data_IF_863231400266
#
_entry.id   IF_863231400266
#
_cell.length_a   1.000
_cell.length_b   1.000
_cell.length_c   1.000
_cell.angle_alpha   90.00
_cell.angle_beta   90.00
_cell.angle_gamma   90.00
#
_symmetry.space_group_name_H-M   'P 1'
#
loop_
_entity.id
_entity.type
_entity.pdbx_description
1 polymer ?
#
# COMPACT_ATOMS: atom_id res chain seq x y z
N UNK A 1 -11.12 31.51 11.10
CA UNK A 1 -9.54 31.41 10.24
C UNK A 1 -8.92 30.03 10.44
N UNK A 2 -8.36 29.95 11.00
CA UNK A 2 -7.70 28.45 11.45
C UNK A 2 -8.27 27.59 12.06
N UNK A 3 -9.52 27.57 12.84
CA UNK A 3 -10.18 26.20 13.22
C UNK A 3 -11.18 26.13 12.83
N UNK A 4 -11.80 27.13 11.44
CA UNK A 4 -13.15 26.79 10.51
C UNK A 4 -12.17 25.29 9.26
N UNK A 5 -10.77 25.36 9.23
CA UNK A 5 -9.85 24.90 8.10
C UNK A 5 -9.47 24.10 8.81
N UNK A 6 -9.56 23.52 9.89
CA UNK A 6 -9.40 22.13 10.99
C UNK A 6 -10.43 21.73 10.78
N UNK A 7 -11.65 22.21 10.92
CA UNK A 7 -13.01 21.22 10.62
C UNK A 7 -13.08 21.02 9.31
N UNK A 8 -12.71 21.04 8.41
CA UNK A 8 -12.95 20.35 7.02
C UNK A 8 -12.26 19.08 7.23
N UNK A 9 -12.97 18.15 7.25
CA UNK A 9 -12.69 16.73 7.67
C UNK A 9 -12.05 16.14 6.68
N UNK A 10 -11.99 15.97 5.26
CA UNK A 10 -11.57 15.85 4.24
C UNK A 10 -9.70 16.38 4.43
N UNK A 11 -9.85 17.56 4.10
CA UNK A 11 -8.60 18.13 4.57
C UNK A 11 -8.12 17.91 5.55
N UNK A 12 -8.24 17.47 6.48
CA UNK A 12 -7.87 17.08 7.69
C UNK A 12 -7.66 15.92 8.31
N UNK A 13 -8.37 14.74 7.21
CA UNK A 13 -7.97 13.33 6.91
C UNK A 13 -6.56 13.28 6.06
N UNK A 14 -6.87 13.75 5.02
CA UNK A 14 -5.54 13.90 4.17
C UNK A 14 -4.20 14.19 4.56
N UNK A 15 -4.35 15.92 5.19
CA UNK A 15 -3.23 15.95 6.17
C UNK A 15 -2.81 14.84 7.29
N UNK A 16 -3.32 14.47 7.79
CA UNK A 16 -3.34 13.18 8.82
C UNK A 16 -2.97 12.21 8.88
N UNK A 17 -3.51 11.74 7.37
CA UNK A 17 -3.35 10.36 6.63
C UNK A 17 -1.86 10.31 6.38
N UNK A 18 -1.26 11.34 5.61
CA UNK A 18 -0.02 12.01 5.13
C UNK A 18 1.17 11.89 6.09
N UNK A 19 0.70 13.02 7.40
CA UNK A 19 1.48 13.05 7.95
C UNK A 19 1.55 11.73 9.19
N UNK A 20 0.54 11.30 9.47
CA UNK A 20 1.04 10.16 10.49
C UNK A 20 1.95 8.89 9.96
N UNK A 21 1.84 8.55 8.60
CA UNK A 21 2.39 7.89 7.71
C UNK A 21 3.92 7.97 7.22
N UNK A 22 4.20 9.34 7.51
CA UNK A 22 5.60 9.85 7.16
C UNK A 22 6.63 8.81 8.02
N UNK A 23 7.72 8.37 7.38
CA UNK A 23 8.41 7.19 8.23
C UNK A 23 9.82 8.70 9.21
N UNK A 24 9.89 8.41 10.31
CA UNK A 24 10.93 9.07 11.71
C UNK A 24 11.82 8.82 11.02
N UNK A 25 12.65 7.74 10.30
CA UNK A 25 13.88 7.40 10.19
C UNK A 25 14.04 7.00 8.77
N UNK A 26 15.04 7.08 8.05
CA UNK A 26 15.23 6.71 6.68
C UNK A 26 14.84 5.32 6.66
N UNK A 27 14.38 4.82 5.41
CA UNK A 27 14.03 3.54 5.40
C UNK A 27 14.76 3.21 4.23
N UNK A 28 15.20 1.78 4.35
CA UNK A 28 16.21 0.81 3.06
C UNK A 28 15.43 0.75 1.60
N UNK A 29 14.96 1.52 1.02
CA UNK A 29 14.22 1.60 0.24
C UNK A 29 14.93 0.99 -1.05
N UNK A 30 14.70 -0.40 -1.86
CA UNK A 30 15.58 -0.94 -3.21
C UNK A 30 14.71 -1.26 -3.93
N UNK A 31 13.78 -0.07 -4.85
CA UNK A 31 13.49 -0.64 -6.20
C UNK A 31 13.45 -1.77 -6.61
N UNK A 32 12.51 -2.51 -7.12
CA UNK A 32 12.55 -3.85 -7.83
C UNK A 32 13.50 -3.30 -9.28
N UNK A 33 14.91 -4.07 -9.64
CA UNK A 33 15.71 -4.59 -10.61
C UNK A 33 15.82 -5.98 -11.24
N UNK A 34 14.92 -6.35 -12.47
CA UNK A 34 14.03 -5.67 -13.31
C UNK A 34 12.42 -4.96 -12.51
N UNK A 35 11.88 -4.36 -13.10
CA UNK A 35 10.51 -3.75 -12.62
C UNK A 35 9.98 -4.84 -12.70
N UNK A 36 8.62 -5.17 -11.99
CA UNK A 36 8.29 -6.51 -12.19
C UNK A 36 7.21 -6.07 -13.00
N UNK A 37 6.08 -6.71 -14.31
CA UNK A 37 5.21 -6.44 -14.53
C UNK A 37 4.07 -6.54 -14.12
N UNK A 38 2.75 -6.72 -14.33
CA UNK A 38 1.64 -6.79 -13.44
C UNK A 38 1.08 -8.63 -13.41
N UNK A 39 1.50 -9.23 -14.67
CA UNK A 39 1.59 -10.23 -14.96
C UNK A 39 2.31 -11.45 -14.51
N UNK A 40 3.69 -11.24 -13.76
CA UNK A 40 4.46 -11.65 -13.42
C UNK A 40 4.09 -11.80 -11.46
N UNK A 41 3.55 -10.23 -11.49
CA UNK A 41 3.04 -9.99 -9.62
C UNK A 41 2.00 -10.88 -9.23
N UNK A 42 1.18 -10.97 -10.28
CA UNK A 42 -0.55 -12.15 -10.15
C UNK A 42 -0.10 -13.16 -10.26
N UNK A 43 1.01 -13.65 -10.83
CA UNK A 43 1.30 -15.38 -11.00
C UNK A 43 2.00 -15.72 -10.06
N UNK A 44 2.80 -14.85 -9.71
CA UNK A 44 3.84 -15.34 -8.45
C UNK A 44 2.86 -15.51 -7.03
N UNK A 45 1.76 -14.77 -6.96
CA UNK A 45 1.39 -14.73 -6.00
C UNK A 45 -0.13 -15.82 -6.27
N UNK A 46 -0.50 -16.38 -7.12
CA UNK A 46 -1.48 -17.33 -7.47
C UNK A 46 -0.38 -18.65 -7.27
N UNK A 47 0.48 -17.95 -7.62
CA UNK A 47 2.19 -19.57 -7.04
C UNK A 47 1.91 -20.02 -5.91
N UNK A 48 1.90 -18.78 -5.02
CA UNK A 48 1.56 -18.85 -3.41
C UNK A 48 2.88 -18.22 -2.82
N UNK A 49 3.50 -17.62 -3.63
CA UNK A 49 4.49 -16.74 -2.91
C UNK A 49 3.36 -15.72 -2.17
N UNK A 50 4.67 -14.68 -1.07
CA UNK A 50 3.83 -13.87 -0.68
C UNK A 50 5.10 -12.80 -0.55
N UNK A 51 4.03 -11.08 -0.58
CA UNK A 51 4.68 -10.45 -0.12
C UNK A 51 5.17 -10.23 1.70
N UNK A 52 6.18 -9.60 1.55
CA UNK A 52 6.80 -8.88 2.80
C UNK A 52 6.88 -7.03 2.86
N UNK A 53 6.39 -6.42 3.79
CA UNK A 53 6.41 -5.13 3.73
C UNK A 53 7.75 -4.62 4.01
N UNK A 54 8.46 -3.96 3.55
CA UNK A 54 9.71 -3.16 3.92
C UNK A 54 9.40 -2.79 5.57
N UNK A 55 10.66 -3.08 6.16
CA UNK A 55 10.44 -3.01 7.49
C UNK A 55 10.50 -1.34 8.23
N UNK A 56 9.57 -0.77 8.71
CA UNK A 56 9.43 0.70 9.05
C UNK A 56 8.62 1.35 8.14
N UNK A 57 8.23 0.81 6.78
CA UNK A 57 7.15 1.65 6.31
C UNK A 57 5.98 1.84 6.82
N UNK A 58 5.35 2.84 6.76
CA UNK A 58 3.96 2.97 7.51
C UNK A 58 2.72 3.14 6.58
N UNK A 59 1.77 2.08 7.03
CA UNK A 59 0.49 1.65 5.99
C UNK A 59 -0.97 2.08 7.17
N UNK A 60 -1.66 3.00 6.35
CA UNK A 60 -2.52 3.01 7.35
C UNK A 60 -4.16 3.31 6.78
N UNK A 61 -4.97 2.77 7.63
CA UNK A 61 -6.38 3.04 6.86
C UNK A 61 -7.23 3.81 7.43
N UNK A 62 -7.46 4.99 7.60
CA UNK A 62 -8.15 6.34 8.08
C UNK A 62 -9.20 6.43 7.45
N UNK A 63 -10.37 5.95 7.71
CA UNK A 63 -12.11 5.51 7.27
C UNK A 63 -12.37 5.51 6.26
N UNK A 64 -11.99 5.73 4.82
CA UNK A 64 -12.47 4.99 3.97
C UNK A 64 -11.03 5.68 2.71
N UNK A 65 -9.93 6.30 3.41
CA UNK A 65 -9.00 6.56 2.61
C UNK A 65 -7.85 5.52 3.32
N UNK A 66 -6.87 4.95 2.23
CA UNK A 66 -5.99 4.31 2.29
C UNK A 66 -4.36 5.03 2.15
N UNK A 67 -3.15 4.96 2.89
CA UNK A 67 -2.14 5.96 3.40
C UNK A 67 -1.01 5.01 2.89
N UNK A 68 0.04 5.33 2.19
CA UNK A 68 1.53 4.65 2.30
C UNK A 68 2.00 5.94 2.16
N UNK A 69 3.60 6.06 2.97
CA UNK A 69 4.93 6.24 3.26
C UNK A 69 4.18 8.12 3.06
N UNK A 70 2.86 8.40 3.24
CA UNK A 70 2.90 10.15 3.48
C UNK A 70 1.97 10.17 1.79
N UNK A 71 1.65 9.54 1.26
CA UNK A 71 0.68 9.28 -0.15
C UNK A 71 -0.58 8.54 0.54
N UNK A 72 -1.90 9.73 0.03
CA UNK A 72 -2.96 8.78 -0.31
C UNK A 72 -3.30 8.01 -1.46
N UNK A 73 -3.46 6.93 -1.12
CA UNK A 73 -3.69 5.66 -2.26
C UNK A 73 -5.39 6.18 -3.23
N UNK A 74 -5.50 5.95 -4.37
CA UNK A 74 -6.67 5.25 -5.13
C UNK A 74 -7.29 4.04 -4.31
N UNK A 75 -8.85 4.22 -3.98
CA UNK A 75 -9.61 3.03 -3.79
C UNK A 75 -9.81 2.24 -4.67
N UNK A 76 -8.96 1.50 -5.05
CA UNK A 76 -8.90 0.60 -6.59
C UNK A 76 -9.95 -0.77 -5.87
N UNK A 77 -8.97 -1.46 -4.62
CA UNK A 77 -10.13 -2.05 -3.76
C UNK A 77 -9.81 -1.97 -2.09
N UNK A 78 -11.00 -1.67 -1.76
CA UNK A 78 -11.53 -1.75 -0.54
C UNK A 78 -10.41 -2.79 0.68
N UNK A 79 -10.75 -4.14 -0.08
CA UNK A 79 -10.56 -5.47 1.58
C UNK A 79 -9.02 -5.74 0.71
N UNK A 80 -8.89 -5.30 -0.18
CA UNK A 80 -6.93 -5.64 -0.89
C UNK A 80 -6.26 -4.63 -0.16
N UNK A 81 -6.95 -3.50 -0.20
CA UNK A 81 -5.87 -2.28 0.29
C UNK A 81 -5.94 -2.14 1.86
N UNK A 82 -6.82 -2.66 2.55
CA UNK A 82 -6.81 -2.81 4.23
C UNK A 82 -5.79 -3.78 4.22
N UNK A 83 -6.03 -5.35 3.81
CA UNK A 83 -5.04 -6.19 3.68
C UNK A 83 -3.64 -6.18 3.93
N UNK A 84 -3.04 -4.68 3.13
CA UNK A 84 -2.00 -4.20 3.09
C UNK A 84 -1.56 -3.46 4.10
N UNK A 85 -2.70 -2.65 5.16
CA UNK A 85 -2.58 -1.90 5.82
C UNK A 85 -2.17 -3.22 7.53
N UNK A 86 -3.29 -4.25 7.26
CA UNK A 86 -3.31 -5.00 9.05
C UNK A 86 -1.64 -6.05 8.76
N UNK A 87 -1.46 -6.64 7.60
CA UNK A 87 -0.38 -7.20 7.00
C UNK A 87 0.58 -7.02 7.12
N UNK A 88 2.20 -7.25 7.68
CA UNK A 88 3.14 -7.46 7.51
C UNK A 88 3.78 -7.98 6.40
N UNK A 89 3.03 -9.83 6.36
CA UNK A 89 3.55 -10.67 5.34
C UNK A 89 1.77 -11.24 4.62
N UNK A 90 1.74 -11.15 3.04
CA UNK A 90 0.54 -11.47 2.65
C UNK A 90 0.71 -11.72 1.13
N UNK A 91 -0.18 -13.08 1.29
CA UNK A 91 -0.36 -13.45 -0.41
C UNK A 91 -2.03 -13.23 -0.94
N UNK A 92 -1.67 -14.88 -1.64
CA UNK A 92 -3.30 -14.80 -2.22
C UNK A 92 -4.65 -14.88 -1.00
N UNK A 93 -4.01 -15.65 -0.11
CA UNK A 93 -4.94 -15.43 0.86
C UNK A 93 -5.66 -14.57 1.35
N UNK A 94 -4.83 -13.62 2.09
CA UNK A 94 -5.33 -12.12 2.31
C UNK A 94 -5.76 -11.10 1.17
N UNK A 95 -4.80 -11.41 0.31
CA UNK A 95 -5.60 -10.46 -1.03
C UNK A 95 -6.82 -10.46 -2.07
N UNK A 96 -6.73 -11.89 -2.08
CA UNK A 96 -8.48 -12.49 -1.96
C UNK A 96 -8.87 -12.05 -3.22
N UNK A 97 -9.82 -11.53 -3.64
CA UNK A 97 -10.87 -11.40 -5.15
C UNK A 97 -9.95 -10.06 -5.62
N UNK A 98 -8.97 -9.49 -4.83
CA UNK A 98 -8.03 -7.86 -5.19
C UNK A 98 -7.08 -8.46 -6.44
N UNK A 99 -7.03 -9.83 -6.51
CA UNK A 99 -5.80 -10.33 -7.54
C UNK A 99 -6.86 -9.97 -8.89
N UNK A 100 -7.96 -10.07 -9.07
CA UNK A 100 -8.51 -10.20 -10.16
C UNK A 100 -9.12 -9.01 -10.73
N UNK A 101 -8.84 -7.62 -9.73
CA UNK A 101 -8.87 -6.45 -10.02
C UNK A 101 -8.09 -5.94 -11.00
N UNK A 102 -7.88 -5.83 -12.16
CA UNK A 102 -6.51 -5.14 -13.06
C UNK A 102 -5.99 -3.61 -12.20
N UNK A 103 -7.37 -2.51 -11.29
CA UNK A 103 -6.34 -1.73 -11.01
C UNK A 103 -5.78 -1.50 -9.35
N UNK A 104 -6.46 -2.63 -9.07
CA UNK A 104 -5.72 -2.76 -7.60
C UNK A 104 -4.20 -3.79 -8.19
N UNK A 105 -4.23 -4.52 -9.11
CA UNK A 105 -3.22 -5.01 -9.57
C UNK A 105 -2.30 -4.25 -9.94
N UNK A 106 -2.60 -2.94 -10.67
CA UNK A 106 -1.44 -2.22 -10.90
C UNK A 106 -0.99 -1.29 -10.39
N UNK A 107 -2.20 -1.05 -9.37
CA UNK A 107 -1.24 0.05 -7.83
C UNK A 107 -0.74 -0.96 -6.73
N UNK A 108 -0.91 -2.29 -6.71
CA UNK A 108 -0.24 -3.13 -6.04
C UNK A 108 1.60 -3.22 -6.89
N UNK A 109 1.55 -3.50 -8.10
CA UNK A 109 2.75 -3.83 -9.16
C UNK A 109 3.27 -2.27 -8.70
N UNK A 110 2.99 -1.13 -8.55
CA UNK A 110 3.58 0.24 -8.45
C UNK A 110 4.37 0.07 -7.54
N UNK A 111 3.30 -0.34 -6.16
CA UNK A 111 3.95 -0.52 -4.83
C UNK A 111 5.32 -1.48 -4.94
N UNK A 112 5.28 -2.61 -5.19
CA UNK A 112 6.49 -3.46 -5.01
C UNK A 112 7.43 -2.66 -6.17
N UNK A 113 7.56 -2.48 -7.15
CA UNK A 113 8.59 -1.63 -7.62
C UNK A 113 9.14 -0.15 -7.09
N UNK A 114 8.14 0.09 -6.18
CA UNK A 114 9.12 1.32 -5.32
C UNK A 114 9.74 0.59 -4.04
N UNK A 115 9.78 -0.73 -4.01
CA UNK A 115 10.39 -1.58 -3.25
C UNK A 115 9.71 -1.64 -1.42
N UNK A 116 8.26 -1.29 -1.89
CA UNK A 116 7.74 -0.51 -0.69
C UNK A 116 7.17 -2.20 0.10
N UNK A 117 6.88 -3.31 -0.96
CA UNK A 117 7.24 -4.41 -0.39
C UNK A 117 7.85 -5.91 -1.81
N UNK A 118 8.21 -6.53 -1.21
CA UNK A 118 8.81 -7.59 -1.98
C UNK A 118 8.39 -8.90 -1.78
N UNK A 119 9.11 -10.18 -2.45
CA UNK A 119 8.52 -10.98 -2.40
C UNK A 119 9.93 -11.46 -1.65
N UNK A 120 9.64 -12.77 -0.88
CA UNK A 120 10.53 -13.45 0.14
C UNK A 120 11.12 -14.48 -0.71
N UNK A 121 12.50 -14.92 -0.64
CA UNK A 121 12.95 -15.73 -1.41
C UNK A 121 12.71 -16.99 -0.69
#
# INVERSE_FOLDING_TARGET
>A
MMIDMIRQPEDFKQWFGSFVTTPRHELDIAPAEPPYEEEEVVDALLGGEKLSRLSGLRVLHIGDSFFVHSEQLDTTDAEALDALCRYTSLGQEELGSGLQNPAFVSELTRLINQGYWYFEE
#
